data_IF_873199195949
#
_entry.id   IF_873199195949
#
_cell.length_a   1.000
_cell.length_b   1.000
_cell.length_c   1.000
_cell.angle_alpha   90.00
_cell.angle_beta   90.00
_cell.angle_gamma   90.00
#
_symmetry.space_group_name_H-M   'P 1'
#
loop_
_entity.id
_entity.type
_entity.pdbx_description
1 polymer ?
#
# COMPACT_ATOMS: atom_id res chain seq x y z
N UNK A 1 -7.10 -13.49 -13.32
CA UNK A 1 -6.59 -14.03 -11.69
C UNK A 1 -7.66 -15.21 -11.43
N UNK A 2 -6.62 -16.57 -10.63
CA UNK A 2 -7.68 -17.47 -10.73
C UNK A 2 -8.24 -17.28 -8.64
N UNK A 3 -8.53 -17.83 -8.10
CA UNK A 3 -8.86 -17.53 -6.67
C UNK A 3 -8.21 -18.91 -6.15
N UNK A 4 -8.05 -18.69 -4.45
CA UNK A 4 -7.57 -20.02 -4.05
C UNK A 4 -8.57 -21.32 -4.44
N UNK A 5 -9.92 -20.90 -4.67
CA UNK A 5 -10.08 -21.88 -4.77
C UNK A 5 -10.63 -22.43 -6.13
N UNK A 6 -10.28 -21.50 -7.17
CA UNK A 6 -9.81 -22.50 -8.93
C UNK A 6 -8.89 -23.05 -8.09
N UNK A 7 -7.66 -22.48 -7.53
CA UNK A 7 -6.40 -23.39 -7.89
C UNK A 7 -6.89 -24.72 -6.81
N UNK A 8 -7.34 -24.69 -5.89
CA UNK A 8 -7.51 -26.06 -4.81
C UNK A 8 -8.12 -27.10 -5.53
N UNK A 9 -9.36 -26.49 -6.51
CA UNK A 9 -9.90 -27.40 -7.57
C UNK A 9 -9.14 -28.11 -8.58
N UNK A 10 -8.54 -27.06 -8.92
CA UNK A 10 -7.64 -27.65 -10.04
C UNK A 10 -6.36 -28.78 -9.56
N UNK A 11 -5.49 -28.46 -8.31
CA UNK A 11 -4.61 -29.32 -7.92
C UNK A 11 -5.68 -30.90 -7.56
N UNK A 12 -6.41 -30.81 -7.46
CA UNK A 12 -7.75 -31.56 -7.05
C UNK A 12 -7.99 -32.64 -7.98
N UNK A 13 -7.98 -32.34 -8.98
CA UNK A 13 -8.11 -32.52 -10.12
C UNK A 13 -7.02 -33.35 -11.15
N UNK A 14 -5.98 -33.01 -10.49
CA UNK A 14 -4.81 -33.61 -10.70
C UNK A 14 -4.08 -34.51 -10.13
N UNK A 15 -4.93 -34.99 -8.83
CA UNK A 15 -4.13 -36.02 -8.21
C UNK A 15 -4.97 -37.28 -8.69
N UNK A 16 -3.90 -38.20 -8.36
CA UNK A 16 -4.83 -39.60 -8.32
C UNK A 16 -5.67 -40.02 -7.25
N UNK A 17 -6.84 -40.96 -7.46
CA UNK A 17 -7.94 -41.15 -6.45
C UNK A 17 -7.24 -41.49 -4.54
N UNK A 18 -5.78 -41.75 -4.58
CA UNK A 18 -5.24 -42.16 -3.19
C UNK A 18 -4.65 -40.82 -2.49
N UNK A 19 -4.39 -39.71 -2.88
CA UNK A 19 -3.83 -38.82 -2.40
C UNK A 19 -4.24 -38.11 -1.08
N UNK A 20 -3.54 -38.08 -0.42
CA UNK A 20 -4.02 -37.52 1.01
C UNK A 20 -4.34 -36.10 1.28
N UNK A 21 -5.47 -35.21 1.70
CA UNK A 21 -5.66 -34.22 1.91
C UNK A 21 -4.45 -33.66 3.06
N UNK A 22 -3.31 -34.11 3.27
CA UNK A 22 -2.34 -33.42 3.47
C UNK A 22 -1.51 -33.31 2.45
N UNK A 23 -1.24 -34.02 1.44
CA UNK A 23 -0.56 -33.85 0.02
C UNK A 23 -1.01 -32.50 -0.60
N UNK A 24 -2.57 -32.44 -0.73
CA UNK A 24 -2.96 -30.90 -1.54
C UNK A 24 -2.51 -30.01 -0.56
N UNK A 25 -2.34 -30.20 0.64
CA UNK A 25 -2.38 -28.55 1.49
C UNK A 25 -0.38 -28.16 1.77
N UNK A 26 0.16 -29.43 1.27
CA UNK A 26 1.49 -29.31 1.15
C UNK A 26 1.84 -29.10 -0.42
N UNK A 27 1.21 -28.91 -1.32
CA UNK A 27 1.04 -28.40 -3.02
C UNK A 27 0.57 -26.79 -2.80
N UNK A 28 -0.61 -26.67 -1.65
CA UNK A 28 -0.92 -25.46 -1.85
C UNK A 28 -0.40 -24.22 -1.38
N UNK A 29 0.44 -24.83 -0.16
CA UNK A 29 1.57 -23.87 0.51
C UNK A 29 2.70 -23.70 -0.18
N UNK A 30 3.35 -24.50 -0.71
CA UNK A 30 4.26 -24.48 -1.56
C UNK A 30 4.24 -23.73 -3.20
N UNK A 31 2.82 -24.12 -3.72
CA UNK A 31 2.18 -22.55 -4.98
C UNK A 31 1.82 -21.20 -4.14
N UNK A 32 1.54 -21.08 -3.04
CA UNK A 32 1.66 -19.85 -2.50
C UNK A 32 3.18 -19.19 -1.97
N UNK A 33 3.68 -19.93 -1.57
CA UNK A 33 5.34 -19.95 -1.14
C UNK A 33 5.85 -19.90 -2.71
N UNK A 34 5.74 -19.97 -3.40
CA UNK A 34 6.42 -19.62 -4.69
C UNK A 34 5.47 -18.29 -5.84
N UNK A 35 4.49 -17.76 -5.37
CA UNK A 35 3.73 -17.12 -5.81
C UNK A 35 4.19 -15.78 -4.84
N UNK A 36 4.62 -16.05 -3.54
CA UNK A 36 5.56 -14.68 -2.72
C UNK A 36 6.97 -14.89 -3.36
N UNK A 37 7.69 -15.69 -3.79
CA UNK A 37 9.05 -15.69 -3.87
C UNK A 37 8.69 -15.45 -5.13
N UNK A 38 7.53 -15.49 -6.23
CA UNK A 38 7.77 -14.77 -7.86
C UNK A 38 7.41 -13.09 -7.64
N UNK A 39 7.06 -12.71 -6.27
CA UNK A 39 6.62 -11.13 -6.16
C UNK A 39 8.02 -10.81 -5.41
N UNK A 40 8.83 -11.50 -4.62
CA UNK A 40 9.82 -10.61 -4.23
C UNK A 40 10.91 -11.17 -5.49
N UNK A 41 10.58 -11.89 -6.52
CA UNK A 41 11.89 -11.87 -7.62
C UNK A 41 11.50 -10.57 -8.28
N UNK A 42 10.38 -9.56 -8.34
CA UNK A 42 10.00 -8.42 -8.93
C UNK A 42 10.43 -7.38 -7.73
N UNK A 43 10.44 -7.23 -6.37
CA UNK A 43 10.59 -6.39 -5.76
C UNK A 43 12.23 -5.43 -5.80
N UNK A 44 12.81 -6.37 -6.22
CA UNK A 44 14.36 -5.36 -6.18
C UNK A 44 14.38 -4.34 -7.29
N UNK A 45 13.67 -4.26 -8.56
CA UNK A 45 13.45 -3.38 -9.47
C UNK A 45 12.68 -2.40 -8.86
N UNK A 46 11.55 -2.62 -8.31
CA UNK A 46 10.06 -1.91 -8.02
C UNK A 46 10.39 -0.85 -6.54
N UNK A 47 11.14 -1.51 -5.38
CA UNK A 47 11.43 -0.96 -4.37
C UNK A 47 12.65 0.49 -4.83
N UNK A 48 13.35 0.72 -5.84
CA UNK A 48 14.08 2.19 -6.08
C UNK A 48 12.99 3.00 -6.69
N UNK A 49 11.92 2.52 -7.36
CA UNK A 49 11.11 3.04 -8.21
C UNK A 49 10.13 3.80 -7.29
N UNK A 50 9.59 3.05 -6.27
CA UNK A 50 8.68 3.42 -4.91
C UNK A 50 9.58 4.38 -4.08
N UNK A 51 11.00 4.38 -3.81
CA UNK A 51 11.70 5.57 -3.05
C UNK A 51 11.93 6.73 -3.97
N UNK A 52 11.76 6.57 -5.12
CA UNK A 52 11.68 7.61 -6.02
C UNK A 52 10.78 8.71 -6.13
N UNK A 53 9.41 7.49 -6.29
CA UNK A 53 8.46 8.33 -6.06
C UNK A 53 7.78 8.45 -4.53
N UNK A 54 8.23 7.76 -3.92
CA UNK A 54 7.78 8.48 -2.24
C UNK A 54 8.35 9.72 -1.86
N UNK A 55 9.94 9.75 -2.55
CA UNK A 55 10.92 11.33 -2.58
C UNK A 55 9.97 11.97 -3.50
N UNK A 56 9.19 11.90 -4.32
CA UNK A 56 8.52 13.09 -5.59
C UNK A 56 7.36 13.31 -4.76
N UNK A 57 6.68 12.42 -4.00
CA UNK A 57 5.03 13.00 -3.39
C UNK A 57 5.72 13.55 -1.89
N UNK A 58 6.79 12.98 -1.31
CA UNK A 58 6.57 13.68 -0.11
C UNK A 58 7.07 15.49 0.00
N UNK A 59 8.13 15.93 -1.71
CA UNK A 59 8.25 16.78 -2.04
C UNK A 59 7.02 17.56 -2.44
N UNK A 60 6.21 17.05 -3.51
CA UNK A 60 4.98 18.20 -3.98
C UNK A 60 4.05 18.38 -2.57
N UNK A 61 4.03 17.29 -1.15
CA UNK A 61 2.78 17.67 -0.03
C UNK A 61 3.38 18.83 0.85
N UNK A 62 5.19 19.17 0.92
CA UNK A 62 6.11 19.93 0.99
C UNK A 62 5.61 21.33 0.85
N UNK A 63 5.44 21.09 -0.94
CA UNK A 63 5.47 22.43 -0.98
C UNK A 63 4.26 22.98 -1.48
N UNK A 64 3.08 22.37 -1.28
CA UNK A 64 1.47 22.74 -1.34
C UNK A 64 1.50 22.63 -0.10
N UNK A 65 1.71 22.17 1.10
CA UNK A 65 1.62 22.01 2.79
C UNK A 65 2.76 22.47 3.60
N UNK A 66 3.30 24.20 3.44
CA UNK A 66 4.53 24.69 4.22
C UNK A 66 4.39 24.76 5.74
N UNK A 67 3.18 24.77 5.84
CA UNK A 67 2.79 24.35 7.41
C UNK A 67 3.18 23.31 7.87
N UNK A 68 2.67 22.00 6.97
CA UNK A 68 2.88 21.01 7.74
C UNK A 68 4.35 20.27 8.74
N UNK A 69 4.03 19.69 9.72
CA UNK A 69 4.76 20.17 10.71
C UNK A 69 5.77 18.48 10.32
N UNK A 70 5.28 17.50 9.58
CA UNK A 70 5.88 16.35 9.56
C UNK A 70 4.95 15.40 7.98
N UNK A 71 5.76 14.93 7.03
CA UNK A 71 5.08 14.10 6.13
C UNK A 71 5.84 12.54 5.87
N UNK A 72 5.82 12.36 6.10
CA UNK A 72 6.16 10.57 6.33
C UNK A 72 5.19 10.04 4.98
N UNK A 73 5.90 9.56 4.12
CA UNK A 73 5.41 8.60 3.20
C UNK A 73 6.74 7.33 2.38
N UNK A 74 5.67 6.32 2.70
CA UNK A 74 6.83 5.24 2.38
C UNK A 74 6.22 3.97 1.75
N UNK A 75 6.70 3.28 1.18
CA UNK A 75 5.90 2.34 0.68
C UNK A 75 5.51 1.50 1.20
N UNK A 76 4.31 0.88 0.51
CA UNK A 76 3.15 0.06 1.35
C UNK A 76 3.42 -1.58 1.08
N UNK A 77 3.03 -2.39 1.82
CA UNK A 77 3.72 -3.95 2.52
C UNK A 77 3.05 -4.84 0.86
N UNK A 78 2.08 -3.77 -0.17
CA UNK A 78 1.98 -4.60 -0.94
C UNK A 78 3.16 -4.51 -2.26
N UNK A 79 3.95 -3.43 -1.94
CA UNK A 79 5.53 -3.61 -2.88
C UNK A 79 4.91 -2.87 -4.27
N UNK A 80 3.67 -2.37 -4.32
CA UNK A 80 3.74 -1.59 -5.50
C UNK A 80 3.10 -0.30 -5.32
N UNK A 81 2.63 0.14 -4.02
CA UNK A 81 2.17 1.10 -3.72
C UNK A 81 2.68 2.29 -2.61
N UNK A 82 2.26 3.09 -2.63
CA UNK A 82 3.06 4.21 -1.32
C UNK A 82 1.90 4.80 -0.63
N UNK A 83 2.33 4.77 0.96
CA UNK A 83 1.47 5.39 1.99
C UNK A 83 2.05 6.05 2.64
N UNK A 84 0.93 6.92 3.67
CA UNK A 84 1.88 8.29 4.16
C UNK A 84 0.93 8.86 5.54
N UNK A 85 1.43 9.38 5.87
CA UNK A 85 0.94 10.53 6.88
C UNK A 85 1.36 12.03 6.83
N UNK A 86 0.33 13.10 7.03
CA UNK A 86 0.65 14.38 6.97
C UNK A 86 -0.06 14.42 8.19
N UNK A 87 1.07 15.41 8.86
CA UNK A 87 0.88 16.00 10.35
C UNK A 87 0.94 17.51 10.22
N UNK A 88 0.01 18.35 10.77
CA UNK A 88 -0.61 19.98 10.29
C UNK A 88 -1.35 19.93 11.29
N UNK A 89 -1.23 21.19 12.07
CA UNK A 89 -2.38 22.18 13.28
C UNK A 89 -3.21 22.34 11.84
N UNK A 90 -3.22 22.82 10.73
CA UNK A 90 -4.11 22.69 9.74
C UNK A 90 -5.71 22.20 9.76
N UNK A 91 -5.03 20.85 10.08
CA UNK A 91 -6.33 20.33 10.02
C UNK A 91 -7.22 20.29 11.34
N UNK A 92 -6.51 20.60 12.20
CA UNK A 92 -7.55 21.33 13.29
C UNK A 92 -8.73 21.52 13.10
N UNK A 93 -10.08 21.08 13.67
CA UNK A 93 -11.27 21.49 13.72
C UNK A 93 -11.79 21.54 11.96
N UNK A 94 -11.17 20.75 11.12
CA UNK A 94 -11.45 19.89 9.49
C UNK A 94 -12.20 18.65 10.06
N UNK A 95 -13.21 18.15 9.38
CA UNK A 95 -13.53 17.08 9.54
C UNK A 95 -12.71 16.43 8.46
N UNK A 96 -12.53 14.88 9.18
CA UNK A 96 -11.64 13.99 8.09
C UNK A 96 -12.12 13.50 6.50
N UNK A 97 -13.83 13.96 6.07
CA UNK A 97 -13.52 14.17 4.48
C UNK A 97 -12.81 15.36 3.93
N UNK A 98 -12.97 16.19 4.79
CA UNK A 98 -12.25 17.66 4.01
C UNK A 98 -11.21 17.33 3.90
N UNK A 99 -10.49 16.96 5.25
CA UNK A 99 -8.83 16.62 4.82
C UNK A 99 -8.72 15.43 3.71
N UNK A 100 -9.67 14.49 3.59
CA UNK A 100 -8.98 13.99 2.77
C UNK A 100 -9.19 14.51 0.88
N UNK A 101 -10.04 15.38 1.00
CA UNK A 101 -10.79 16.20 -0.08
C UNK A 101 -9.68 16.76 -0.57
N UNK A 102 -9.30 17.49 0.42
CA UNK A 102 -7.95 18.71 0.16
C UNK A 102 -6.53 18.33 0.20
N UNK A 103 -6.40 16.97 0.53
CA UNK A 103 -5.38 16.26 0.25
C UNK A 103 -5.40 15.18 -1.54
N UNK A 104 -6.35 15.11 -1.60
CA UNK A 104 -6.54 14.15 -3.11
C UNK A 104 -6.69 15.56 -4.28
N UNK A 105 -7.11 16.78 -3.90
CA UNK A 105 -7.14 17.76 -4.55
C UNK A 105 -5.54 18.61 -4.85
N UNK A 106 -4.78 18.43 -3.95
CA UNK A 106 -3.05 18.39 -4.07
C UNK A 106 -2.72 17.31 -5.42
N UNK A 107 -3.30 16.09 -4.88
CA UNK A 107 -2.53 15.17 -5.82
C UNK A 107 -2.98 14.76 -7.33
N UNK A 108 -4.22 15.16 -7.09
CA UNK A 108 -5.10 15.69 -9.07
C UNK A 108 -4.60 16.41 -9.55
N UNK A 109 -3.81 17.47 -9.34
CA UNK A 109 -3.31 18.99 -9.69
C UNK A 109 -2.39 18.61 -10.19
N UNK A 110 -1.17 17.65 -9.58
CA UNK A 110 0.23 17.26 -9.41
C UNK A 110 0.53 16.13 -10.15
N UNK A 111 -0.20 15.30 -10.17
CA UNK A 111 0.37 13.82 -9.82
C UNK A 111 -0.56 13.16 -11.43
N UNK A 112 -0.18 12.68 -12.50
CA UNK A 112 -0.82 11.97 -13.45
C UNK A 112 -1.56 10.98 -12.69
N UNK A 113 -2.95 10.02 -13.23
CA UNK A 113 -3.66 9.56 -13.18
C UNK A 113 -2.67 8.12 -12.83
N UNK A 114 -1.90 7.30 -13.13
CA UNK A 114 -0.95 6.37 -13.41
C UNK A 114 -0.20 6.75 -11.96
N UNK A 115 0.18 7.92 -11.75
CA UNK A 115 0.88 8.05 -10.18
C UNK A 115 -0.20 8.37 -9.08
N UNK A 116 -1.26 8.90 -9.11
CA UNK A 116 -2.39 8.63 -7.98
C UNK A 116 -2.85 7.53 -8.13
N UNK A 117 -2.67 6.02 -8.62
CA UNK A 117 -3.12 4.67 -8.36
C UNK A 117 -2.01 4.12 -8.16
N UNK A 118 -0.86 4.99 -7.59
CA UNK A 118 0.43 4.62 -6.83
C UNK A 118 0.26 4.96 -5.60
N UNK A 119 -0.59 6.33 -5.39
CA UNK A 119 -0.96 6.37 -3.94
C UNK A 119 -1.79 5.11 -3.16
N UNK A 120 -1.68 4.35 -2.28
CA UNK A 120 -2.56 3.53 -1.15
C UNK A 120 -3.34 4.54 -0.38
N UNK A 121 -2.75 5.13 0.58
CA UNK A 121 -3.51 6.19 1.43
C UNK A 121 -2.54 7.59 1.84
N UNK A 122 -3.03 8.44 2.29
CA UNK A 122 -2.70 9.47 2.69
C UNK A 122 -3.39 9.53 4.00
N UNK A 123 -2.78 9.21 5.04
CA UNK A 123 -3.93 9.99 6.74
C UNK A 123 -3.20 11.52 6.99
N UNK A 124 -3.94 12.48 6.94
CA UNK A 124 -3.77 13.57 7.54
C UNK A 124 -4.74 13.55 8.99
N UNK A 125 -3.43 13.72 9.67
CA UNK A 125 -3.89 14.08 11.65
C UNK A 125 -3.09 15.70 11.85
N UNK A 126 -3.80 15.91 13.05
CA UNK A 126 -3.54 17.10 13.50
C UNK A 126 -2.56 16.36 14.63
N UNK A 127 -1.36 17.59 15.29
CA UNK A 127 0.10 16.78 15.77
C UNK A 127 -0.39 15.77 17.56
N UNK A 128 -1.73 16.43 18.27
CA UNK A 128 -2.71 15.71 19.05
C UNK A 128 -2.55 14.43 18.56
N UNK A 129 -3.80 14.43 17.62
CA UNK A 129 -4.45 12.97 16.69
C UNK A 129 -3.37 12.15 16.60
N UNK A 130 -1.61 12.60 16.39
CA UNK A 130 -0.92 11.70 15.72
C UNK A 130 -0.01 11.35 16.86
N UNK A 131 -0.07 11.72 18.04
CA UNK A 131 0.43 11.56 18.98
C UNK A 131 -0.40 10.19 20.02
N UNK A 132 -2.14 11.03 19.96
CA UNK A 132 -2.72 9.68 20.48
C UNK A 132 -2.84 8.28 20.13
N UNK A 133 -2.73 8.54 18.35
CA UNK A 133 -2.53 7.39 17.57
C UNK A 133 -0.95 6.86 18.00
N UNK A 134 0.11 6.64 17.72
CA UNK A 134 1.23 6.71 18.24
C UNK A 134 1.40 5.94 19.70
N UNK A 135 0.19 6.18 20.72
CA UNK A 135 0.52 5.83 22.29
C UNK A 135 -0.46 4.20 22.01
N UNK A 136 -1.13 3.74 21.03
CA UNK A 136 -2.16 2.85 21.38
C UNK A 136 -1.42 1.84 20.46
#
# INVERSE_FOLDING_TARGET
MQTIKQKALKIISQLSDDSSWGDVLAELRIAQRNEANSRIEHTEDFLPMLNEFSTKLKGILQAEMPSAQDIVVEPAPDGERVKGVIISEEFAGIDDADRQDQVWDILESKLSETEQRRVLSLIAYTPEEYRAFKEE
#
